data_IF_468634798526
#
_entry.id   IF_468634798526
#
_cell.length_a   1.000
_cell.length_b   1.000
_cell.length_c   1.000
_cell.angle_alpha   90.00
_cell.angle_beta   90.00
_cell.angle_gamma   90.00
#
_symmetry.space_group_name_H-M   'P 1'
#
loop_
_entity.id
_entity.type
_entity.pdbx_description
1 polymer ?
#
# COMPACT_ATOMS: atom_id res chain seq x y z
N UNK A 1 35.88 41.13 -45.61
CA UNK A 1 36.35 41.64 -44.36
C UNK A 1 35.06 41.14 -43.89
N UNK A 2 35.76 41.03 -42.33
CA UNK A 2 34.55 40.28 -41.13
C UNK A 2 34.65 41.71 -40.37
N UNK A 3 33.41 41.49 -39.56
CA UNK A 3 33.37 41.53 -38.05
C UNK A 3 31.55 41.97 -37.26
N UNK A 4 31.33 40.97 -36.79
CA UNK A 4 30.49 41.26 -36.22
C UNK A 4 31.01 41.63 -34.58
N UNK A 5 30.64 42.85 -33.65
CA UNK A 5 29.73 41.95 -32.74
C UNK A 5 28.62 43.12 -32.14
N UNK A 6 27.83 42.79 -30.92
CA UNK A 6 27.34 42.47 -30.19
C UNK A 6 26.05 41.45 -29.50
N UNK A 7 25.65 40.72 -28.70
CA UNK A 7 24.89 39.94 -28.12
C UNK A 7 23.83 40.79 -27.06
N UNK A 8 22.80 40.14 -26.86
CA UNK A 8 21.90 40.29 -25.18
C UNK A 8 21.03 41.54 -25.37
N UNK A 9 19.42 41.46 -25.29
CA UNK A 9 19.21 40.61 -23.76
C UNK A 9 18.12 40.05 -24.07
N UNK A 10 17.69 38.68 -24.77
CA UNK A 10 16.67 37.59 -24.38
C UNK A 10 16.52 37.81 -22.55
N UNK A 11 15.15 38.25 -21.95
CA UNK A 11 14.54 37.75 -21.06
C UNK A 11 13.79 36.68 -20.87
N UNK A 12 14.01 35.23 -20.65
CA UNK A 12 13.17 34.14 -20.97
C UNK A 12 11.97 34.46 -19.67
N UNK A 13 10.63 34.63 -20.12
CA UNK A 13 9.88 34.29 -18.98
C UNK A 13 9.72 33.59 -18.40
N UNK A 14 9.77 33.62 -17.24
CA UNK A 14 10.12 32.33 -16.07
C UNK A 14 8.42 31.82 -15.46
N UNK A 15 7.26 32.14 -16.19
CA UNK A 15 5.68 31.65 -16.06
C UNK A 15 5.56 30.64 -16.34
N UNK A 16 6.12 29.33 -17.57
CA UNK A 16 5.21 28.49 -17.59
C UNK A 16 6.50 27.10 -17.23
N UNK A 17 6.99 27.39 -16.12
CA UNK A 17 8.17 26.25 -15.71
C UNK A 17 7.47 25.44 -14.65
N UNK A 18 6.40 26.19 -14.02
CA UNK A 18 5.75 25.43 -12.50
C UNK A 18 4.64 24.47 -12.69
N UNK A 19 3.72 23.86 -13.47
CA UNK A 19 3.23 23.16 -14.08
C UNK A 19 3.47 21.74 -13.89
N UNK A 20 4.81 21.83 -14.47
CA UNK A 20 5.34 20.13 -14.11
C UNK A 20 6.26 20.23 -13.21
N UNK A 21 6.16 21.01 -12.01
CA UNK A 21 6.65 20.31 -10.99
C UNK A 21 5.75 20.56 -9.49
N UNK A 22 4.09 20.11 -10.45
CA UNK A 22 3.25 19.89 -9.23
C UNK A 22 3.41 18.26 -8.93
N UNK A 23 4.23 17.59 -9.07
CA UNK A 23 4.76 15.92 -8.13
C UNK A 23 5.14 16.56 -6.67
N UNK A 24 4.49 17.28 -6.23
CA UNK A 24 4.70 17.60 -4.83
C UNK A 24 4.26 16.25 -4.13
N UNK A 25 4.85 15.84 -3.05
CA UNK A 25 4.76 14.44 -2.61
C UNK A 25 3.20 14.64 -1.94
N UNK A 26 2.11 14.40 -2.46
CA UNK A 26 1.10 13.96 -2.30
C UNK A 26 1.40 12.75 -1.55
N UNK A 27 0.79 12.87 -0.05
CA UNK A 27 0.92 11.08 1.00
C UNK A 27 -0.17 10.72 -0.15
N UNK A 28 0.06 9.31 0.14
CA UNK A 28 -0.81 8.32 -0.38
C UNK A 28 -2.53 8.34 0.25
N UNK A 29 -3.02 8.33 -0.60
CA UNK A 29 -4.55 8.61 -0.29
C UNK A 29 -4.87 7.45 0.48
N UNK A 30 -4.30 6.73 0.54
CA UNK A 30 -5.26 5.30 1.41
C UNK A 30 -3.71 4.22 1.70
N UNK A 31 -3.52 3.95 2.60
CA UNK A 31 -2.88 2.50 2.70
C UNK A 31 -3.57 0.90 2.70
N UNK A 32 -3.14 0.38 2.06
CA UNK A 32 -3.25 -1.20 1.36
C UNK A 32 -2.71 -2.23 2.07
N UNK A 33 -3.27 -3.29 2.98
CA UNK A 33 -2.10 -3.97 3.05
C UNK A 33 -2.41 -5.38 2.93
N UNK A 34 -1.55 -6.26 2.26
CA UNK A 34 -1.86 -7.57 2.21
C UNK A 34 -0.90 -8.52 2.98
N UNK A 35 -2.58 -10.17 3.16
CA UNK A 35 -1.67 -11.11 3.72
C UNK A 35 -0.81 -12.14 2.93
N UNK A 36 -0.47 -13.04 3.38
CA UNK A 36 1.30 -13.41 2.16
C UNK A 36 0.08 -15.46 2.43
N UNK A 37 -0.03 -15.95 2.99
CA UNK A 37 0.06 -17.39 2.83
C UNK A 37 -2.04 -17.21 2.76
N UNK A 38 -1.66 -18.23 1.54
CA UNK A 38 -3.16 -18.40 0.75
C UNK A 38 -3.55 -16.93 0.11
N UNK A 39 -3.35 -15.92 0.16
CA UNK A 39 -4.00 -14.55 -0.24
C UNK A 39 -2.64 -14.10 -1.62
N UNK A 40 -1.69 -13.92 -1.05
CA UNK A 40 -0.24 -13.81 -2.74
C UNK A 40 0.60 -14.35 -2.57
N UNK A 41 1.23 -15.30 -1.62
CA UNK A 41 0.94 -17.14 -2.02
C UNK A 41 0.30 -17.86 -2.47
N UNK A 42 0.14 -18.56 -3.27
CA UNK A 42 -0.67 -19.74 -3.27
C UNK A 42 0.07 -21.15 -4.05
N UNK A 43 -0.72 -21.83 -3.30
CA UNK A 43 -0.50 -23.55 -3.95
C UNK A 43 -0.97 -23.58 -4.97
N UNK A 44 0.03 -24.45 -5.93
CA UNK A 44 -0.24 -24.54 -7.59
C UNK A 44 -1.17 -24.87 -7.73
N UNK A 45 -2.12 -25.98 -7.04
CA UNK A 45 -3.57 -26.08 -6.70
C UNK A 45 -4.63 -25.15 -6.61
N UNK A 46 -4.20 -24.08 -6.22
CA UNK A 46 -5.04 -22.90 -5.61
C UNK A 46 -5.21 -22.07 -7.10
N UNK A 47 -4.13 -21.79 -7.62
CA UNK A 47 -4.39 -20.49 -8.47
C UNK A 47 -2.88 -20.63 -9.22
N UNK A 48 -2.26 -20.59 -10.55
CA UNK A 48 -1.29 -20.01 -10.98
C UNK A 48 -0.08 -19.19 -10.69
N UNK A 49 0.65 -18.89 -11.01
CA UNK A 49 1.90 -18.59 -10.71
C UNK A 49 1.68 -17.49 -11.39
N UNK A 50 2.34 -15.86 -10.88
CA UNK A 50 2.44 -14.77 -11.39
C UNK A 50 3.79 -15.18 -12.51
N UNK A 51 3.65 -14.87 -13.72
CA UNK A 51 5.30 -14.79 -14.65
C UNK A 51 5.81 -14.29 -13.97
N UNK A 52 7.45 -14.71 -14.14
CA UNK A 52 8.77 -13.90 -13.86
C UNK A 52 8.99 -13.73 -15.08
N UNK A 53 10.34 -12.72 -15.00
CA UNK A 53 11.18 -12.43 -15.98
C UNK A 53 12.68 -13.52 -15.53
N UNK A 54 12.99 -14.45 -14.39
CA UNK A 54 13.84 -14.45 -14.01
C UNK A 54 13.81 -15.85 -14.15
N UNK A 55 15.14 -17.04 -14.25
CA UNK A 55 14.90 -18.36 -14.53
C UNK A 55 14.27 -18.98 -13.35
N UNK A 56 12.91 -20.32 -13.47
CA UNK A 56 12.51 -20.89 -12.42
C UNK A 56 13.38 -21.56 -11.42
N UNK A 57 14.54 -21.83 -11.15
CA UNK A 57 15.31 -21.89 -10.10
C UNK A 57 15.92 -21.10 -9.43
N UNK A 58 15.90 -19.61 -10.25
CA UNK A 58 15.93 -18.40 -8.96
C UNK A 58 14.98 -18.25 -7.85
N UNK A 59 13.45 -18.46 -8.78
CA UNK A 59 12.49 -18.16 -7.63
C UNK A 59 11.97 -19.20 -6.60
N UNK A 60 12.73 -21.06 -6.99
CA UNK A 60 12.46 -21.76 -5.93
C UNK A 60 13.18 -21.57 -4.78
N UNK A 61 14.97 -21.01 -5.49
CA UNK A 61 15.56 -21.22 -3.99
C UNK A 61 15.40 -19.71 -3.10
N UNK A 62 15.08 -18.50 -3.48
CA UNK A 62 14.65 -17.19 -3.16
C UNK A 62 13.54 -16.70 -2.75
N UNK A 63 12.41 -17.69 -3.20
CA UNK A 63 10.87 -17.18 -2.76
C UNK A 63 9.99 -17.83 -3.05
N UNK A 64 9.00 -17.82 -2.91
CA UNK A 64 7.65 -18.41 -3.15
C UNK A 64 6.80 -18.42 -4.04
N UNK A 65 5.92 -18.67 -4.76
CA UNK A 65 5.05 -18.57 -6.11
C UNK A 65 4.18 -17.38 -5.84
N UNK A 66 4.06 -16.59 -6.72
CA UNK A 66 3.65 -15.63 -6.35
C UNK A 66 1.95 -15.94 -6.76
N UNK A 67 0.90 -15.47 -6.91
CA UNK A 67 -0.02 -15.65 -7.25
C UNK A 67 -0.63 -14.70 -8.27
N UNK A 68 -0.70 -15.28 -9.58
CA UNK A 68 -0.99 -14.56 -10.86
C UNK A 68 -1.82 -13.30 -10.29
N UNK A 69 -1.76 -12.39 -11.45
CA UNK A 69 -2.67 -11.08 -11.39
C UNK A 69 -1.92 -10.25 -10.03
N UNK A 70 -0.74 -10.47 -9.05
CA UNK A 70 -0.60 -9.74 -7.77
C UNK A 70 0.18 -8.48 -8.71
N UNK A 71 0.67 -8.65 -9.65
CA UNK A 71 1.57 -7.74 -10.69
C UNK A 71 0.82 -6.59 -11.20
N UNK A 72 -0.02 -7.07 -11.61
CA UNK A 72 -0.94 -5.82 -12.22
C UNK A 72 -2.07 -5.07 -11.21
N UNK A 73 -2.14 -6.02 -10.27
CA UNK A 73 -3.47 -5.55 -8.87
C UNK A 73 -2.59 -4.10 -8.33
N UNK A 74 -1.08 -4.62 -8.10
CA UNK A 74 -0.23 -3.81 -7.23
C UNK A 74 0.09 -2.51 -8.48
N UNK A 75 0.71 -2.41 -9.26
CA UNK A 75 0.93 -1.40 -10.81
C UNK A 75 -0.74 -0.34 -10.60
N UNK A 76 -1.34 -1.48 -10.67
CA UNK A 76 -2.94 -0.61 -10.58
C UNK A 76 -3.13 0.11 -9.17
N UNK A 77 -3.50 -0.21 -8.21
CA UNK A 77 -3.05 0.30 -7.17
C UNK A 77 -2.58 1.52 -7.22
N UNK A 78 -0.93 1.57 -6.84
CA UNK A 78 0.14 2.30 -6.77
C UNK A 78 -0.32 3.65 -7.93
N UNK A 79 -0.98 3.50 -8.82
CA UNK A 79 -1.66 4.08 -9.99
C UNK A 79 -2.74 4.85 -9.35
N UNK A 80 -3.60 4.45 -8.71
CA UNK A 80 -4.67 5.41 -7.88
C UNK A 80 -4.32 5.92 -6.74
N UNK A 81 -2.63 5.69 -6.31
CA UNK A 81 -1.90 7.07 -4.99
C UNK A 81 -2.32 5.88 -3.75
N UNK A 82 -2.27 4.69 -4.12
CA UNK A 82 -2.23 3.71 -2.94
C UNK A 82 -0.92 3.83 -2.32
N UNK A 83 -0.77 3.61 -0.96
CA UNK A 83 0.37 2.92 -0.40
C UNK A 83 0.71 1.07 -0.22
N UNK A 84 0.93 0.80 -0.26
CA UNK A 84 1.27 -1.38 -1.05
C UNK A 84 1.89 -1.66 0.46
N UNK A 85 1.37 -1.89 1.24
CA UNK A 85 2.13 -2.99 2.53
C UNK A 85 1.83 -4.56 2.58
N UNK A 86 2.89 -5.21 2.82
CA UNK A 86 2.78 -6.30 3.68
C UNK A 86 1.83 -6.77 5.04
N UNK A 87 1.35 -7.42 5.47
CA UNK A 87 0.79 -7.46 6.34
C UNK A 87 0.72 -9.08 6.75
N UNK A 88 1.90 -9.99 7.23
CA UNK A 88 1.65 -11.11 7.55
C UNK A 88 1.88 -11.89 9.25
N UNK A 89 1.22 -12.51 9.40
CA UNK A 89 1.02 -13.17 10.59
C UNK A 89 2.51 -14.19 10.85
N UNK A 90 3.45 -14.37 9.48
CA UNK A 90 4.43 -15.09 9.54
C UNK A 90 5.64 -15.10 9.92
N UNK A 91 6.54 -15.43 10.14
CA UNK A 91 7.82 -15.04 11.13
C UNK A 91 9.32 -14.67 9.51
N UNK A 92 8.18 -14.86 8.48
CA UNK A 92 8.93 -14.19 7.51
C UNK A 92 9.35 -12.55 7.93
N UNK A 93 11.30 -12.62 7.56
CA UNK A 93 11.59 -11.11 7.73
C UNK A 93 11.62 -10.45 6.82
N UNK A 94 11.27 -8.71 7.14
CA UNK A 94 11.12 -8.08 6.28
C UNK A 94 11.83 -7.94 4.70
N UNK A 95 13.00 -8.17 4.98
CA UNK A 95 14.34 -7.84 4.32
C UNK A 95 13.71 -9.39 3.49
N UNK A 96 13.19 -10.47 3.89
CA UNK A 96 13.07 -11.63 3.00
C UNK A 96 12.18 -11.32 1.97
N UNK A 97 11.11 -10.94 2.70
CA UNK A 97 9.34 -10.54 1.96
C UNK A 97 9.66 -9.39 0.95
N UNK A 98 10.62 -8.39 1.28
CA UNK A 98 11.23 -7.28 0.36
C UNK A 98 11.98 -7.97 -0.79
N UNK A 99 12.91 -8.61 -0.97
CA UNK A 99 13.70 -9.62 -1.55
C UNK A 99 12.99 -10.29 -2.60
N UNK A 100 11.75 -10.96 -1.90
CA UNK A 100 10.92 -12.19 -2.47
C UNK A 100 9.98 -11.16 -3.68
N UNK A 101 9.29 -10.25 -2.95
CA UNK A 101 8.63 -9.37 -4.40
C UNK A 101 9.39 -8.68 -5.15
N UNK A 102 10.28 -8.29 -4.79
CA UNK A 102 11.61 -7.89 -5.65
C UNK A 102 11.86 -8.24 -6.77
N UNK A 103 12.19 -10.27 -6.83
CA UNK A 103 12.20 -10.60 -8.04
C UNK A 103 11.17 -10.84 -8.83
N UNK A 104 9.73 -10.31 -8.49
CA UNK A 104 8.88 -10.28 -9.23
C UNK A 104 8.53 -8.64 -9.67
N UNK A 105 9.36 -7.92 -9.07
CA UNK A 105 9.52 -6.20 -9.90
C UNK A 105 8.92 -5.38 -9.10
N UNK A 106 8.17 -5.97 -8.08
CA UNK A 106 7.19 -5.32 -7.08
C UNK A 106 8.24 -4.72 -5.63
N UNK A 107 7.43 -3.21 -5.54
CA UNK A 107 8.14 -2.80 -4.26
C UNK A 107 6.83 -2.79 -3.54
N UNK A 108 7.07 -2.57 -2.22
CA UNK A 108 6.08 -2.54 -0.99
C UNK A 108 6.75 -0.95 -0.20
N UNK A 109 5.31 -0.49 0.33
CA UNK A 109 6.04 0.60 1.36
C UNK A 109 6.52 0.17 2.58
N UNK A 110 5.64 -0.58 2.98
CA UNK A 110 5.93 -1.25 4.26
C UNK A 110 5.47 -2.72 4.50
N UNK A 111 6.04 -3.38 5.70
CA UNK A 111 5.74 -4.69 5.88
C UNK A 111 5.82 -4.88 7.27
N UNK A 112 4.70 -5.19 7.94
CA UNK A 112 4.39 -6.09 9.44
C UNK A 112 4.19 -7.71 9.32
N UNK A 113 5.18 -7.78 10.07
CA UNK A 113 5.24 -9.37 10.26
C UNK A 113 4.75 -9.43 12.02
N UNK A 114 4.81 -11.13 12.44
CA UNK A 114 4.81 -11.04 13.47
C UNK A 114 5.62 -10.50 14.39
N UNK A 115 6.66 -10.41 14.68
CA UNK A 115 7.62 -9.99 15.67
C UNK A 115 7.14 -8.40 15.94
N UNK A 116 6.49 -7.88 14.28
CA UNK A 116 6.37 -6.04 14.39
C UNK A 116 4.92 -5.98 15.07
N UNK A 117 4.09 -6.67 14.78
CA UNK A 117 3.07 -6.59 15.16
C UNK A 117 2.77 -6.86 16.59
N UNK A 118 3.45 -8.11 17.06
CA UNK A 118 3.37 -8.39 18.69
C UNK A 118 3.74 -6.76 19.90
N UNK A 119 5.15 -6.59 18.64
CA UNK A 119 6.20 -5.24 19.70
C UNK A 119 5.07 -4.27 19.77
N UNK A 120 4.30 -3.47 18.40
CA UNK A 120 3.30 -2.51 18.52
C UNK A 120 2.19 -3.28 19.76
N UNK A 121 1.48 -4.19 19.07
CA UNK A 121 0.52 -4.63 20.19
C UNK A 121 0.85 -4.30 21.63
N UNK A 122 1.96 -5.39 22.35
CA UNK A 122 2.25 -4.69 23.53
C UNK A 122 2.93 -3.39 23.68
N UNK A 123 3.19 -2.58 23.30
CA UNK A 123 3.60 -1.35 23.29
C UNK A 123 2.15 -0.36 23.83
N UNK A 124 1.01 -0.96 22.83
CA UNK A 124 -0.45 -0.77 22.97
C UNK A 124 -1.45 -0.92 24.13
N UNK A 125 -0.51 -2.21 24.97
CA UNK A 125 -1.07 -2.86 26.22
C UNK A 125 -2.48 -3.75 25.81
N UNK A 126 -2.01 -4.15 24.54
CA UNK A 126 -2.44 -5.35 24.34
C UNK A 126 -2.43 -6.74 24.99
N UNK A 127 -3.00 -7.47 25.94
CA UNK A 127 -2.45 -8.50 26.29
C UNK A 127 -2.99 -9.96 25.28
N UNK A 128 -3.95 -9.70 24.46
CA UNK A 128 -4.73 -10.55 24.14
C UNK A 128 -5.49 -9.56 22.80
N UNK A 129 -4.47 -9.38 21.68
CA UNK A 129 -5.09 -8.97 20.49
C UNK A 129 -5.27 -9.30 19.14
N UNK A 130 -6.77 -8.66 18.50
CA UNK A 130 -6.48 -9.44 17.19
C UNK A 130 -5.72 -10.15 16.38
N UNK A 131 -5.74 -10.99 15.86
CA UNK A 131 -4.86 -11.85 14.57
C UNK A 131 -3.97 -10.76 13.87
N UNK A 132 -4.56 -9.63 13.54
CA UNK A 132 -4.29 -8.37 12.79
C UNK A 132 -4.44 -7.44 13.56
N UNK A 133 -3.95 -6.19 13.51
CA UNK A 133 -4.80 -5.11 13.68
C UNK A 133 -4.62 -3.92 13.23
N UNK A 134 -4.66 -3.63 11.52
CA UNK A 134 -4.09 -2.73 10.55
C UNK A 134 -4.30 -1.62 11.24
N UNK A 135 -4.91 -0.68 11.93
CA UNK A 135 -5.24 0.24 12.88
C UNK A 135 -3.54 0.79 13.20
N UNK A 136 -3.31 0.19 14.01
CA UNK A 136 -2.16 0.59 15.15
C UNK A 136 -0.61 0.79 13.68
N UNK A 137 -0.95 0.75 12.23
CA UNK A 137 -0.09 0.89 11.13
C UNK A 137 -0.95 1.47 10.51
N UNK A 138 -1.92 2.48 10.61
CA UNK A 138 -2.59 3.35 9.94
C UNK A 138 -2.88 2.66 8.04
N UNK A 139 -3.04 1.59 8.39
CA UNK A 139 -3.76 0.92 7.32
C UNK A 139 -5.38 0.93 6.77
N UNK A 140 -5.67 1.70 6.01
CA UNK A 140 -6.91 1.76 6.09
C UNK A 140 -7.65 0.57 5.04
N UNK A 141 -7.14 -0.30 4.80
CA UNK A 141 -7.67 -1.75 4.19
C UNK A 141 -6.60 -2.93 4.59
N UNK A 142 -7.06 -4.12 4.38
CA UNK A 142 -6.52 -5.19 4.62
C UNK A 142 -6.88 -6.46 3.64
N UNK A 143 -5.88 -6.76 2.83
CA UNK A 143 -6.78 -7.90 1.91
C UNK A 143 -6.25 -9.31 2.71
N UNK A 144 -6.85 -10.42 2.70
CA UNK A 144 -6.75 -11.67 3.29
C UNK A 144 -7.96 -12.69 3.11
N UNK A 145 -6.79 -13.98 3.32
CA UNK A 145 -8.12 -14.97 2.86
C UNK A 145 -9.08 -15.68 3.54
N UNK A 146 -8.81 -14.96 5.21
CA UNK A 146 -9.35 -16.01 6.14
C UNK A 146 -10.51 -14.81 6.26
N UNK A 147 -11.95 -15.64 6.72
CA UNK A 147 -12.96 -15.00 7.16
C UNK A 147 -12.74 -14.60 8.37
N UNK A 148 -11.83 -15.33 9.68
CA UNK A 148 -11.35 -15.22 10.74
C UNK A 148 -11.19 -13.52 11.10
N UNK A 149 -10.90 -13.13 10.35
CA UNK A 149 -9.97 -11.52 10.02
C UNK A 149 -10.67 -10.92 9.71
N UNK A 150 -12.12 -11.20 9.03
CA UNK A 150 -12.83 -10.28 8.66
C UNK A 150 -13.59 -10.13 9.57
N UNK A 151 -14.13 -11.23 10.59
CA UNK A 151 -14.80 -10.98 11.87
C UNK A 151 -14.01 -10.08 12.52
N UNK A 152 -12.73 -10.51 13.05
CA UNK A 152 -12.03 -8.98 13.99
C UNK A 152 -12.21 -8.33 13.55
N UNK A 153 -12.08 -7.93 12.08
CA UNK A 153 -12.46 -6.48 11.56
C UNK A 153 -13.61 -5.86 11.64
N UNK A 154 -14.47 -6.84 11.69
CA UNK A 154 -15.87 -6.15 12.02
C UNK A 154 -15.61 -6.02 13.56
N UNK A 155 -15.32 -6.73 14.55
CA UNK A 155 -15.52 -6.43 16.00
C UNK A 155 -14.43 -5.46 16.33
N UNK A 156 -13.27 -5.09 15.63
CA UNK A 156 -12.31 -4.00 16.25
C UNK A 156 -12.52 -2.70 15.02
N UNK A 157 -12.79 -2.27 14.62
CA UNK A 157 -13.54 -1.56 13.44
C UNK A 157 -12.44 -0.94 12.52
N UNK A 158 -11.99 -2.26 11.30
CA UNK A 158 -11.46 -2.71 10.55
C UNK A 158 -12.00 -3.17 9.35
N UNK A 159 -11.12 -2.58 8.29
CA UNK A 159 -11.76 -3.04 6.93
C UNK A 159 -11.24 -3.77 6.71
N UNK A 160 -11.87 -5.29 6.03
CA UNK A 160 -10.99 -6.30 5.42
C UNK A 160 -11.90 -7.04 4.12
N UNK A 161 -11.22 -6.69 3.11
CA UNK A 161 -11.82 -7.74 1.30
C UNK A 161 -11.28 -8.86 1.93
N UNK A 162 -11.71 -9.76 1.81
CA UNK A 162 -11.65 -11.30 2.34
C UNK A 162 -11.42 -11.91 0.27
N UNK A 163 -10.48 -12.55 0.42
CA UNK A 163 -10.40 -13.09 -1.26
C UNK A 163 -10.00 -14.28 -0.99
N UNK A 164 -11.17 -15.31 -2.37
CA UNK A 164 -10.97 -16.69 -1.89
C UNK A 164 -9.47 -17.02 -3.03
N UNK A 165 -8.59 -18.06 -2.40
CA UNK A 165 -7.67 -18.62 -3.11
C UNK A 165 -7.94 -19.12 -4.37
N UNK A 166 -8.91 -19.39 -5.07
CA UNK A 166 -9.55 -19.83 -6.17
C UNK A 166 -10.39 -19.36 -7.15
N UNK A 167 -10.07 -17.76 -6.55
CA UNK A 167 -11.54 -17.03 -6.92
C UNK A 167 -10.43 -16.32 -8.38
N UNK A 168 -10.47 -16.47 -9.77
CA UNK A 168 -9.76 -15.96 -11.07
C UNK A 168 -9.78 -14.37 -10.69
N UNK A 169 -11.03 -13.95 -10.20
CA UNK A 169 -11.71 -12.17 -10.25
C UNK A 169 -11.25 -11.75 -9.23
N UNK A 170 -10.07 -12.26 -7.78
CA UNK A 170 -9.92 -11.54 -6.84
C UNK A 170 -9.11 -10.46 -7.11
N UNK A 171 -8.35 -10.00 -7.84
CA UNK A 171 -8.15 -8.90 -8.32
C UNK A 171 -9.00 -7.82 -8.09
N UNK A 172 -9.71 -8.03 -9.32
CA UNK A 172 -10.65 -6.95 -9.45
C UNK A 172 -11.72 -6.57 -8.15
N UNK A 173 -12.22 -7.55 -7.23
CA UNK A 173 -12.51 -7.82 -5.76
C UNK A 173 -11.79 -6.33 -5.19
N UNK A 174 -10.59 -6.95 -5.15
CA UNK A 174 -9.77 -5.48 -4.36
C UNK A 174 -9.57 -4.66 -4.55
N UNK A 175 -9.66 -4.28 -6.51
CA UNK A 175 -9.19 -3.10 -6.78
C UNK A 175 -11.07 -2.10 -6.20
N UNK A 176 -12.29 -2.96 -6.65
CA UNK A 176 -13.33 -2.08 -6.32
C UNK A 176 -13.47 -1.55 -4.97
N UNK A 177 -12.98 -2.85 -3.90
CA UNK A 177 -12.69 -2.65 -2.63
C UNK A 177 -12.02 -1.26 -2.09
N UNK A 178 -10.85 -1.00 -2.97
CA UNK A 178 -10.04 -0.05 -2.58
C UNK A 178 -10.60 1.52 -2.99
N UNK A 179 -11.55 1.13 -4.29
CA UNK A 179 -12.42 2.54 -4.46
C UNK A 179 -13.67 2.89 -3.78
N UNK A 180 -13.51 1.87 -3.00
CA UNK A 180 -14.90 2.21 -1.99
C UNK A 180 -14.69 2.89 -0.79
N UNK A 181 -13.40 2.22 -0.24
CA UNK A 181 -12.39 2.95 0.62
C UNK A 181 -11.92 4.65 0.49
N UNK A 182 -11.48 4.47 -0.55
CA UNK A 182 -11.04 5.62 -1.13
C UNK A 182 -12.15 6.73 -1.16
N UNK A 183 -13.44 6.41 -1.82
CA UNK A 183 -14.31 7.06 -1.80
C UNK A 183 -15.05 7.66 -0.12
N UNK A 184 -15.00 6.78 0.74
CA UNK A 184 -15.32 6.43 2.26
C UNK A 184 -13.98 8.28 2.77
N UNK A 185 -12.94 7.46 2.60
CA UNK A 185 -12.35 8.44 3.12
C UNK A 185 -11.92 9.77 2.44
N UNK A 186 -12.24 9.80 0.95
CA UNK A 186 -12.56 11.50 0.51
C UNK A 186 -13.85 12.26 1.07
N UNK A 187 -14.75 11.32 1.13
CA UNK A 187 -15.85 11.93 2.05
C UNK A 187 -15.41 12.08 3.74
N UNK A 188 -14.81 11.75 4.08
CA UNK A 188 -14.50 12.02 5.54
C UNK A 188 -13.13 13.09 5.49
N UNK A 189 -12.67 13.51 4.53
CA UNK A 189 -11.61 14.29 4.59
C UNK A 189 -11.82 16.03 4.67
N UNK A 190 -13.47 16.52 4.37
CA UNK A 190 -13.71 17.57 4.48
C UNK A 190 -13.73 18.11 6.41
N UNK A 191 -13.93 17.29 7.29
CA UNK A 191 -13.96 16.95 8.54
C UNK A 191 -12.94 17.01 9.38
N UNK A 192 -11.63 16.64 8.09
CA UNK A 192 -10.79 16.65 9.48
C UNK A 192 -9.54 18.03 9.01
N UNK A 193 -10.45 19.02 8.50
CA UNK A 193 -9.97 20.06 8.61
C UNK A 193 -10.55 21.09 9.49
N UNK A 194 -11.64 21.07 10.25
CA UNK A 194 -11.68 22.23 11.19
C UNK A 194 -10.59 22.39 12.23
N UNK A 195 -9.97 23.71 12.30
CA UNK A 195 -8.97 23.83 13.04
C UNK A 195 -9.86 24.46 14.36
N UNK A 196 -9.32 24.11 15.18
CA UNK A 196 -10.03 25.00 16.20
C UNK A 196 -9.63 26.10 16.12
N UNK A 197 -10.89 27.24 16.29
CA UNK A 197 -10.83 28.56 16.24
C UNK A 197 -10.06 28.94 17.56
N UNK A 198 -8.65 29.68 17.20
CA UNK A 198 -8.19 30.21 18.52
C UNK A 198 -8.61 31.35 19.15
N UNK A 199 -9.77 31.37 20.02
CA UNK A 199 -10.36 32.74 20.31
C UNK A 199 -9.08 33.75 20.45
N UNK A 200 -8.95 34.55 19.77
CA UNK A 200 -7.89 35.86 20.71
C UNK A 200 -8.08 36.27 21.67
N UNK A 201 -7.41 36.61 22.53
CA UNK A 201 -8.12 36.86 23.89
C UNK A 201 -7.55 38.72 24.05
N UNK A 202 -8.72 39.45 23.57
CA UNK A 202 -8.58 40.87 23.93
C UNK A 202 -7.96 41.10 25.00
N UNK A 203 -6.56 41.29 25.19
CA UNK A 203 -5.92 42.35 26.33
C UNK A 203 -6.33 43.83 26.14
N UNK A 204 -7.20 44.46 27.21
CA UNK A 204 -7.26 45.80 27.01
C UNK A 204 -5.64 46.45 27.61
#
# INVERSE_FOLDING_TARGET
>A
MARYPMLNHWRPSTQQAWQTLGRAFTRPRMRISFDIDDTLACLPEHSAAEDSKLPEFVHRWLGEPLRVGTRSLIRDLRRQGCSVWIYTSSGRTPAYIRRWLMLYGIRVDGVVNSDRHQHVLNEQGFAKGPSKYPPAFDIDLHVDDSEGVRIEGDDHGFRVVVVCPKDESWTQKVLDAAVGVQQTLAWQQPHRYEAPVRQQALTS
#
